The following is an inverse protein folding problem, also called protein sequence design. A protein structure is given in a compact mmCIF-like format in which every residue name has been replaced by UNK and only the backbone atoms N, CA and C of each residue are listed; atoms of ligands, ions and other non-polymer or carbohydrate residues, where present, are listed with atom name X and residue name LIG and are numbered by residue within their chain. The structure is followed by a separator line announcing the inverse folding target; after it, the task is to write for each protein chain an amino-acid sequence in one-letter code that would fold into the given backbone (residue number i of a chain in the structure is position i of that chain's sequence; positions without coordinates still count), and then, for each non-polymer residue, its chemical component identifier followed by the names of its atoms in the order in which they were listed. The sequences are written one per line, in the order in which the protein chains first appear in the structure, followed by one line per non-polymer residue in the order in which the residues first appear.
data_IF_780012961957
#
_entry.id   IF_780012961957
#
_cell.length_a   1.000
_cell.length_b   1.000
_cell.length_c   1.000
_cell.angle_alpha   90.00
_cell.angle_beta   90.00
_cell.angle_gamma   90.00
#
_symmetry.space_group_name_H-M   'P 1'
#
loop_
_entity.id
_entity.type
_entity.pdbx_description
1 polymer ?
#
# COMPACT_ATOMS: atom_id res chain seq x y z
N UNK A 1 -0.73 -2.90 -1.90
CA UNK A 1 -0.64 -4.46 -2.46
C UNK A 1 -1.51 -5.14 -2.88
N UNK A 2 -2.51 -6.16 -2.00
CA UNK A 2 -3.09 -6.65 -2.53
C UNK A 2 -4.33 -5.90 -3.82
N UNK A 3 -4.91 -4.56 -3.89
CA UNK A 3 -5.34 -3.60 -5.03
C UNK A 3 -4.44 -3.64 -5.81
N UNK A 4 -2.63 -3.03 -5.68
CA UNK A 4 -2.16 -2.65 -6.64
C UNK A 4 -1.64 -3.91 -7.37
N UNK A 5 -1.80 -5.39 -7.08
CA UNK A 5 -1.76 -6.56 -7.58
C UNK A 5 -2.94 -6.60 -8.62
N UNK A 6 -3.76 -6.55 -7.93
CA UNK A 6 -5.27 -6.94 -9.15
C UNK A 6 -5.41 -5.63 -10.23
N UNK A 7 -4.80 -4.68 -10.04
CA UNK A 7 -4.83 -3.74 -11.21
C UNK A 7 -3.40 -3.94 -12.00
N UNK A 8 -2.55 -4.04 -11.58
CA UNK A 8 -1.22 -4.76 -12.59
C UNK A 8 -1.88 -6.03 -13.37
N UNK A 9 -2.88 -7.01 -12.81
CA UNK A 9 -3.61 -8.02 -13.88
C UNK A 9 -4.77 -7.16 -14.48
N UNK A 10 -5.03 -6.14 -13.87
CA UNK A 10 -6.72 -5.57 -14.25
C UNK A 10 -7.64 -6.49 -14.48
N UNK A 11 -7.38 -6.77 -12.94
CA UNK A 11 -8.21 -7.94 -12.73
C UNK A 11 -9.08 -6.68 -11.28
N UNK A 12 -10.69 -7.00 -10.90
CA UNK A 12 -11.43 -6.76 -10.36
C UNK A 12 -11.64 -7.95 -9.33
N UNK A 13 -11.68 -7.40 -7.59
CA UNK A 13 -11.60 -8.51 -6.84
C UNK A 13 -12.39 -9.75 -6.83
N UNK A 14 -13.59 -9.10 -7.47
CA UNK A 14 -14.51 -10.30 -7.91
C UNK A 14 -14.37 -11.40 -9.14
N UNK A 15 -13.35 -11.29 -9.90
CA UNK A 15 -12.82 -11.48 -11.09
C UNK A 15 -11.82 -12.76 -10.14
N UNK A 16 -11.41 -12.38 -8.88
CA UNK A 16 -10.23 -13.95 -8.08
C UNK A 16 -10.98 -14.77 -7.69
N UNK A 17 -10.38 -16.06 -8.47
CA UNK A 17 -11.20 -17.46 -8.10
C UNK A 17 -9.94 -18.37 -8.20
N UNK A 18 -10.59 -19.32 -7.62
CA UNK A 18 -9.69 -20.28 -6.81
C UNK A 18 -8.64 -21.06 -8.22
N UNK A 19 -8.86 -20.20 -9.49
CA UNK A 19 -8.55 -21.01 -10.95
C UNK A 19 -7.54 -20.00 -10.82
N UNK A 20 -7.39 -18.66 -10.84
CA UNK A 20 -6.46 -17.79 -11.10
C UNK A 20 -5.65 -17.06 -9.57
N UNK A 21 -5.81 -18.08 -8.48
CA UNK A 21 -5.22 -17.39 -7.09
C UNK A 21 -3.77 -18.06 -7.00
N UNK A 22 -3.19 -18.69 -7.82
CA UNK A 22 -2.35 -19.58 -7.93
C UNK A 22 -1.07 -18.79 -8.49
N UNK A 23 -1.82 -18.40 -9.97
CA UNK A 23 -1.30 -17.18 -10.87
C UNK A 23 -1.18 -16.16 -9.73
N UNK A 24 -2.06 -15.69 -9.45
CA UNK A 24 -2.09 -14.33 -8.82
C UNK A 24 -0.65 -14.04 -7.29
N UNK A 25 -0.82 -15.54 -6.55
CA UNK A 25 -0.35 -15.74 -5.52
C UNK A 25 1.34 -15.81 -6.32
N UNK A 26 1.88 -16.51 -7.02
CA UNK A 26 2.74 -16.33 -7.56
C UNK A 26 3.61 -14.54 -7.97
N UNK A 27 2.70 -14.44 -8.95
CA UNK A 27 2.72 -12.52 -9.50
C UNK A 27 2.89 -11.78 -8.35
N UNK A 28 2.20 -11.83 -6.75
CA UNK A 28 2.19 -11.36 -6.01
C UNK A 28 4.16 -11.63 -4.96
N UNK A 29 4.20 -12.88 -4.77
CA UNK A 29 5.57 -13.28 -4.19
C UNK A 29 6.84 -12.53 -5.09
N UNK A 30 6.62 -12.68 -6.54
CA UNK A 30 7.77 -12.63 -7.54
C UNK A 30 8.13 -10.68 -7.23
N UNK A 31 6.98 -9.99 -7.05
CA UNK A 31 7.39 -8.82 -6.95
C UNK A 31 6.47 -8.38 -5.77
N UNK A 32 6.88 -8.80 -4.59
CA UNK A 32 6.96 -8.26 -3.52
C UNK A 32 7.37 -7.16 -2.85
N UNK A 33 8.94 -7.28 -3.35
CA UNK A 33 9.73 -6.50 -2.91
C UNK A 33 9.35 -5.04 -3.83
N UNK A 34 9.30 -4.89 -4.89
CA UNK A 34 8.89 -3.49 -5.63
C UNK A 34 7.00 -3.01 -4.94
N UNK A 35 6.69 -3.96 -4.61
CA UNK A 35 4.98 -3.66 -4.12
C UNK A 35 5.01 -3.30 -2.61
N UNK A 36 6.58 -3.84 -2.10
CA UNK A 36 6.61 -3.35 -0.75
C UNK A 36 7.48 -1.84 -0.57
N UNK A 37 8.33 -1.81 -1.81
CA UNK A 37 9.24 -0.59 -1.96
C UNK A 37 7.88 0.74 -2.21
N UNK A 38 6.95 0.20 -3.23
CA UNK A 38 6.36 1.03 -3.39
C UNK A 38 4.77 1.53 -2.26
N UNK A 39 4.86 0.84 -1.61
CA UNK A 39 3.58 1.15 -0.87
C UNK A 39 4.13 1.71 0.32
N UNK A 40 5.93 1.52 0.69
CA UNK A 40 6.89 2.48 1.60
C UNK A 40 6.77 3.88 0.87
N UNK A 41 6.89 4.13 -0.27
CA UNK A 41 6.84 5.16 -1.27
C UNK A 41 5.47 6.12 -1.19
N UNK A 42 4.04 5.11 -1.13
CA UNK A 42 2.59 5.93 -0.82
C UNK A 42 2.58 6.88 0.64
N UNK A 43 3.24 5.13 1.75
CA UNK A 43 3.19 5.88 2.91
C UNK A 43 3.97 7.47 2.82
N UNK A 44 5.44 7.25 2.44
CA UNK A 44 6.41 8.76 2.82
C UNK A 44 5.43 9.71 2.23
N UNK A 45 4.77 9.94 0.82
CA UNK A 45 4.46 10.67 0.32
C UNK A 45 2.98 11.18 0.58
N UNK A 46 1.85 10.48 1.62
CA UNK A 46 1.14 10.88 2.30
C UNK A 46 1.47 11.32 3.58
N UNK A 47 2.83 10.96 4.53
CA UNK A 47 3.24 11.56 5.49
C UNK A 47 3.61 13.21 5.04
N UNK A 48 4.67 13.62 3.71
CA UNK A 48 4.84 14.17 3.25
C UNK A 48 4.00 15.38 2.84
N UNK A 49 2.37 15.23 2.55
CA UNK A 49 0.90 15.56 2.44
C UNK A 49 0.58 16.60 4.18
N UNK A 50 0.83 15.64 4.84
CA UNK A 50 0.33 15.91 6.43
C UNK A 50 1.21 16.84 6.71
N UNK A 51 2.42 16.39 6.46
CA UNK A 51 3.39 17.10 7.45
C UNK A 51 4.54 18.11 6.70
N UNK A 52 4.37 18.44 5.40
CA UNK A 52 5.69 18.68 4.60
C UNK A 52 6.96 18.37 4.53
N UNK A 53 7.70 19.20 3.93
CA UNK A 53 8.94 18.29 4.46
C UNK A 53 10.25 18.13 5.71
N UNK A 54 9.22 18.41 6.77
CA UNK A 54 9.53 18.48 7.75
C UNK A 54 10.16 17.35 8.65
N UNK A 55 10.69 17.33 9.58
CA UNK A 55 11.16 16.16 10.34
C UNK A 55 10.18 15.75 11.35
N UNK A 56 9.98 14.42 11.30
CA UNK A 56 8.43 14.14 12.06
C UNK A 56 9.05 13.05 13.14
N UNK A 57 8.42 13.73 14.56
CA UNK A 57 8.97 12.87 15.38
C UNK A 57 8.11 11.68 15.15
N UNK A 58 8.77 10.74 16.29
CA UNK A 58 8.35 9.23 16.48
C UNK A 58 6.91 9.10 17.20
N UNK A 59 6.35 9.99 18.14
CA UNK A 59 5.28 10.31 18.49
C UNK A 59 4.50 10.64 17.79
N UNK A 60 4.55 11.71 16.98
CA UNK A 60 3.74 12.36 15.54
C UNK A 60 3.33 11.18 14.52
N UNK A 61 4.12 10.59 14.65
CA UNK A 61 3.58 8.87 13.21
C UNK A 61 3.07 8.38 14.41
N UNK A 62 3.29 7.86 14.99
CA UNK A 62 2.79 6.99 15.84
C UNK A 62 1.33 7.66 16.33
N UNK A 63 0.94 8.65 16.77
CA UNK A 63 -0.55 9.47 16.87
C UNK A 63 -1.31 9.34 15.23
N UNK A 64 -0.79 9.53 13.96
CA UNK A 64 -1.23 9.37 12.73
C UNK A 64 -1.51 8.27 12.23
N UNK A 65 -1.16 6.90 12.84
CA UNK A 65 -1.22 5.58 12.61
C UNK A 65 -2.39 5.16 13.64
N UNK A 66 -1.92 5.26 14.80
CA UNK A 66 -3.17 5.27 15.54
C UNK A 66 -4.72 5.98 15.08
N UNK A 67 -4.75 7.00 14.82
CA UNK A 67 -6.05 7.80 14.32
C UNK A 67 -6.87 6.92 12.90
N UNK A 68 -5.89 6.57 12.39
CA UNK A 68 -6.61 6.49 10.50
C UNK A 68 -6.33 7.80 9.73
N UNK A 69 -5.97 8.73 10.55
CA UNK A 69 -5.70 10.17 9.75
C UNK A 69 -4.97 9.45 8.20
N UNK A 70 -3.93 8.59 8.51
CA UNK A 70 -2.89 8.17 7.80
C UNK A 70 -3.73 7.35 6.44
N UNK A 71 -4.79 6.23 6.53
CA UNK A 71 -5.64 5.84 5.95
C UNK A 71 -6.82 7.16 5.30
N UNK A 72 -6.70 7.67 5.38
CA UNK A 72 -7.88 8.11 4.64
C UNK A 72 -7.25 9.55 3.64
N UNK A 73 -5.72 9.43 3.83
CA UNK A 73 -4.65 10.50 3.06
C UNK A 73 -4.58 8.72 2.03
N UNK A 74 -4.30 7.56 2.29
CA UNK A 74 -3.73 6.63 1.17
C UNK A 74 -5.00 6.21 0.41
N UNK A 75 -6.26 6.33 0.29
CA UNK A 75 -7.19 6.03 -0.15
C UNK A 75 -7.44 6.51 -2.02
#
# INVERSE_FOLDING_TARGET
MAIQLLHDQNLVLKDVSHRNFGELLGHLQNNETAYHAQAVEKVSEALRKCYGDRDISLQQLSATFRRGDLLEMLG
#
